data_IF_250922432035
#
_entry.id   IF_250922432035
#
_cell.length_a   1.000
_cell.length_b   1.000
_cell.length_c   1.000
_cell.angle_alpha   90.00
_cell.angle_beta   90.00
_cell.angle_gamma   90.00
#
_symmetry.space_group_name_H-M   'P 1'
#
loop_
_entity.id
_entity.type
_entity.pdbx_description
1 polymer ?
#
# COMPACT_ATOMS: atom_id res chain seq x y z
N UNK A 1 17.11 0.00 11.14
CA UNK A 1 16.53 -1.03 10.66
C UNK A 1 15.09 -1.25 10.87
N UNK A 2 13.80 -0.42 9.50
CA UNK A 2 12.62 -0.78 9.73
C UNK A 2 12.48 -1.87 9.66
N UNK A 3 11.84 -2.81 10.34
CA UNK A 3 10.92 -4.25 9.81
C UNK A 3 10.33 -4.37 8.81
N UNK A 4 10.72 -4.94 7.82
CA UNK A 4 10.29 -4.71 6.64
C UNK A 4 9.10 -5.41 6.56
N UNK A 5 7.76 -4.80 7.02
CA UNK A 5 6.48 -5.65 6.82
C UNK A 5 6.09 -6.18 5.36
N UNK A 6 5.28 -7.02 5.39
CA UNK A 6 5.22 -7.98 3.91
C UNK A 6 3.29 -7.52 3.43
N UNK A 7 3.14 -7.01 2.25
CA UNK A 7 2.21 -7.72 2.15
C UNK A 7 1.54 -8.81 1.66
N UNK A 8 0.18 -9.43 1.92
CA UNK A 8 0.24 -10.92 1.71
C UNK A 8 -1.47 -10.29 0.77
N UNK A 9 -1.38 -11.56 -0.02
CA UNK A 9 -2.03 -11.70 -1.09
C UNK A 9 -3.72 -12.01 0.04
N UNK A 10 -4.62 -11.70 -0.44
CA UNK A 10 -5.99 -11.57 0.07
C UNK A 10 -6.00 -11.27 1.18
N UNK A 11 -5.25 -10.48 1.49
CA UNK A 11 -5.33 -9.84 3.40
C UNK A 11 -5.48 -8.06 3.00
N UNK A 12 -6.55 -7.44 3.79
CA UNK A 12 -6.25 -6.37 4.06
C UNK A 12 -4.91 -6.02 5.25
N UNK A 13 -4.52 -4.54 5.07
CA UNK A 13 -3.26 -4.75 5.84
C UNK A 13 -3.61 -3.21 6.06
N UNK A 14 -3.05 -2.53 7.27
CA UNK A 14 -3.09 -1.21 8.19
C UNK A 14 -1.32 -1.10 7.96
N UNK A 15 -0.96 0.27 6.55
CA UNK A 15 -0.10 0.63 6.60
C UNK A 15 0.07 1.64 8.04
N UNK A 16 1.43 2.26 8.98
CA UNK A 16 1.11 2.95 9.47
C UNK A 16 2.17 4.00 9.20
N UNK A 17 2.10 5.16 8.78
CA UNK A 17 3.18 6.51 8.58
C UNK A 17 3.39 7.23 9.67
N UNK A 18 4.78 7.50 10.12
CA UNK A 18 4.75 8.29 11.01
C UNK A 18 4.88 9.67 10.23
N UNK A 19 4.98 10.74 11.82
CA UNK A 19 4.90 11.96 11.00
C UNK A 19 6.24 12.60 10.66
N UNK A 20 5.46 12.77 8.85
CA UNK A 20 6.82 13.77 8.49
C UNK A 20 7.08 14.85 8.77
N UNK A 21 8.09 15.33 9.26
CA UNK A 21 9.28 16.36 9.72
C UNK A 21 9.95 17.12 8.68
N UNK A 22 9.91 18.49 8.32
CA UNK A 22 11.02 19.24 7.49
C UNK A 22 12.45 18.88 8.57
N UNK A 23 13.03 19.35 7.56
CA UNK A 23 14.36 20.19 7.94
C UNK A 23 14.62 21.21 9.43
N UNK A 24 13.52 21.74 9.02
CA UNK A 24 13.20 23.24 10.22
C UNK A 24 12.39 22.74 11.15
N UNK A 25 12.23 21.44 11.60
CA UNK A 25 11.28 21.14 12.71
C UNK A 25 9.40 20.94 12.79
N UNK A 26 9.20 21.73 11.44
CA UNK A 26 7.47 21.39 11.13
C UNK A 26 7.04 20.64 10.73
N UNK A 27 5.97 19.82 11.46
CA UNK A 27 5.07 18.68 10.36
C UNK A 27 4.44 18.85 8.92
N UNK A 28 5.83 18.23 8.61
CA UNK A 28 4.58 18.35 6.93
C UNK A 28 3.13 17.52 6.83
N UNK A 29 3.12 15.69 7.68
CA UNK A 29 2.46 14.94 7.42
C UNK A 29 1.73 14.40 8.93
N UNK A 30 0.73 14.71 9.56
CA UNK A 30 0.37 13.73 11.06
C UNK A 30 0.76 12.72 10.73
N UNK A 31 0.76 11.46 12.04
CA UNK A 31 1.13 10.49 11.78
C UNK A 31 -0.56 9.98 11.14
N UNK A 32 -0.12 9.07 10.00
CA UNK A 32 -1.19 8.82 9.15
C UNK A 32 -1.69 6.87 8.82
N UNK A 33 -2.85 6.75 8.59
CA UNK A 33 -2.96 5.05 8.45
C UNK A 33 -3.64 5.15 7.18
N UNK A 34 -3.19 3.69 6.55
CA UNK A 34 -3.89 3.48 5.07
C UNK A 34 -4.50 2.65 4.84
N UNK A 35 -5.42 2.07 4.56
CA UNK A 35 -5.61 0.05 4.44
C UNK A 35 -5.50 0.11 3.18
N UNK A 36 -4.49 -0.81 2.96
CA UNK A 36 -4.16 -1.22 1.79
C UNK A 36 -4.93 -2.72 1.48
N UNK A 37 -4.94 -3.14 0.30
CA UNK A 37 -5.51 -4.69 -0.06
C UNK A 37 -4.84 -5.26 -0.91
N UNK A 38 -3.91 -6.23 -0.61
CA UNK A 38 -3.20 -6.92 -2.35
C UNK A 38 -4.12 -8.04 -2.72
N UNK A 39 -4.76 -8.17 -3.88
CA UNK A 39 -5.63 -9.09 -4.90
C UNK A 39 -5.05 -9.68 -5.59
N UNK A 40 -5.22 -10.60 -6.51
CA UNK A 40 -5.09 -11.66 -7.79
C UNK A 40 -6.59 -11.16 -8.35
N UNK A 41 -7.01 -11.25 -9.59
CA UNK A 41 -7.65 -11.06 -10.53
C UNK A 41 -9.10 -12.17 -10.36
N UNK A 42 -8.41 -13.00 -10.76
CA UNK A 42 -8.87 -14.62 -10.20
C UNK A 42 -8.23 -15.53 -8.44
N UNK A 43 -8.61 -16.46 -8.37
CA UNK A 43 -7.66 -17.86 -7.60
C UNK A 43 -6.70 -17.43 -7.93
N UNK A 44 -5.38 -17.70 -7.42
CA UNK A 44 -3.81 -17.38 -7.98
C UNK A 44 -3.11 -18.71 -8.49
N UNK A 45 -2.58 -19.24 -9.36
CA UNK A 45 -2.01 -20.35 -9.78
C UNK A 45 -0.67 -20.63 -8.68
N UNK A 46 -0.55 -21.62 -9.00
CA UNK A 46 1.09 -21.75 -7.92
C UNK A 46 1.65 -21.16 -8.70
N UNK A 47 1.66 -21.03 -9.66
CA UNK A 47 2.73 -20.19 -10.50
C UNK A 47 3.21 -18.90 -9.85
N UNK A 48 1.71 -18.14 -9.98
CA UNK A 48 1.47 -16.54 -10.30
C UNK A 48 1.92 -16.75 -8.10
N UNK A 49 1.66 -17.35 -7.45
CA UNK A 49 1.69 -17.22 -6.42
C UNK A 49 3.19 -17.33 -5.83
N UNK A 50 3.93 -18.43 -6.78
CA UNK A 50 5.67 -18.19 -6.44
C UNK A 50 5.98 -16.85 -7.22
N UNK A 51 5.79 -16.43 -8.15
CA UNK A 51 6.35 -14.93 -8.67
C UNK A 51 6.03 -14.07 -7.90
N UNK A 52 4.56 -13.82 -7.12
CA UNK A 52 4.17 -12.69 -6.42
C UNK A 52 5.39 -12.58 -4.87
N UNK A 53 5.57 -14.08 -4.51
CA UNK A 53 6.34 -14.19 -3.46
C UNK A 53 7.85 -14.00 -3.72
N UNK A 54 8.33 -14.27 -4.83
CA UNK A 54 9.65 -13.71 -5.63
C UNK A 54 9.83 -12.33 -5.78
N UNK A 55 8.73 -11.82 -6.08
CA UNK A 55 8.78 -10.32 -6.30
C UNK A 55 8.44 -9.16 -5.22
N UNK A 56 8.50 -10.34 -3.80
CA UNK A 56 7.06 -9.21 -2.89
C UNK A 56 8.34 -8.36 -2.15
N UNK A 57 9.34 -8.42 -2.20
CA UNK A 57 10.00 -7.22 -1.30
C UNK A 57 9.81 -6.12 -2.46
N UNK A 58 10.10 -6.20 -4.10
CA UNK A 58 9.98 -5.01 -4.71
C UNK A 58 8.22 -4.37 -4.82
N UNK A 59 7.59 -5.51 -4.83
CA UNK A 59 5.88 -5.02 -4.89
C UNK A 59 5.86 -4.22 -3.20
N UNK A 60 6.40 -4.82 -2.43
CA UNK A 60 5.67 -3.83 -0.89
C UNK A 60 6.52 -2.66 -1.20
N UNK A 61 8.27 -2.60 -1.77
CA UNK A 61 8.46 -1.24 -2.06
C UNK A 61 7.90 -0.11 -2.55
N UNK A 62 7.07 -0.65 -4.39
CA UNK A 62 6.62 -0.08 -4.96
C UNK A 62 5.09 0.64 -4.44
N UNK A 63 4.70 -0.26 -3.86
CA UNK A 63 3.37 0.07 -2.91
C UNK A 63 3.26 1.27 -1.70
N UNK A 64 4.86 0.60 -1.12
CA UNK A 64 5.11 1.56 -0.19
C UNK A 64 5.31 3.53 -0.99
N UNK A 65 6.11 3.19 -1.85
CA UNK A 65 6.04 4.52 -2.52
C UNK A 65 4.82 5.70 -2.99
N UNK A 66 3.72 4.50 -3.33
CA UNK A 66 2.40 5.01 -3.62
C UNK A 66 2.23 5.32 -3.10
N UNK A 67 1.82 5.13 -1.81
CA UNK A 67 1.21 5.57 -0.43
C UNK A 67 1.79 6.81 -0.38
N UNK A 68 3.36 6.88 0.27
CA UNK A 68 4.37 7.96 0.38
C UNK A 68 3.79 9.37 -0.18
N UNK A 69 3.79 9.17 -1.66
CA UNK A 69 3.34 9.88 -2.71
C UNK A 69 2.04 10.19 -2.53
N UNK A 70 1.08 9.43 -2.16
CA UNK A 70 0.18 9.96 -2.20
C UNK A 70 -0.99 10.89 -0.86
N UNK A 71 0.01 10.28 -0.12
CA UNK A 71 -0.25 11.21 1.03
C UNK A 71 0.27 12.28 1.25
N UNK A 72 2.04 12.80 0.40
CA UNK A 72 2.30 14.22 0.29
C UNK A 72 1.35 15.07 -0.76
N UNK A 73 1.29 14.63 -1.98
CA UNK A 73 0.32 15.06 -3.69
C UNK A 73 -0.92 14.09 -3.73
N UNK A 74 -2.07 13.78 -3.76
CA UNK A 74 -2.87 13.02 -4.08
C UNK A 74 -2.54 12.87 -5.13
N UNK A 75 -2.30 11.46 -5.93
CA UNK A 75 -2.35 10.78 -7.01
C UNK A 75 -3.90 10.50 -7.74
N UNK A 76 -3.38 10.22 -9.01
CA UNK A 76 -4.42 9.44 -9.58
C UNK A 76 -5.59 8.31 -9.31
N UNK A 77 -6.39 8.25 -9.45
CA UNK A 77 -7.28 6.78 -9.19
C UNK A 77 -7.05 5.20 -9.35
N UNK A 78 -6.46 5.47 -10.52
CA UNK A 78 -5.82 4.24 -10.90
C UNK A 78 -4.58 4.63 -11.15
N UNK A 79 -3.45 3.40 -11.25
CA UNK A 79 -2.01 3.55 -11.33
C UNK A 79 -1.83 1.90 -11.96
N UNK A 80 -0.80 1.78 -12.70
CA UNK A 80 -0.15 0.66 -13.37
C UNK A 80 1.27 0.55 -13.10
N UNK A 81 2.18 -0.52 -12.71
CA UNK A 81 3.38 -1.10 -12.39
C UNK A 81 3.48 -1.72 -13.20
N UNK A 82 4.50 -1.77 -14.21
CA UNK A 82 5.22 -2.53 -14.98
C UNK A 82 6.44 -3.39 -14.18
N UNK A 83 6.62 -4.49 -13.60
CA UNK A 83 7.31 -5.76 -13.11
C UNK A 83 7.66 -5.75 -13.90
N UNK A 84 9.17 -6.91 -13.55
CA UNK A 84 9.63 -8.23 -14.13
C UNK A 84 8.85 -9.48 -14.10
N UNK A 85 8.24 -9.89 -15.38
CA UNK A 85 7.64 -10.82 -15.47
C UNK A 85 6.30 -10.37 -14.92
N UNK A 86 5.71 -9.85 -14.27
CA UNK A 86 4.25 -9.40 -13.95
C UNK A 86 3.62 -7.62 -14.23
N UNK A 87 2.74 -7.65 -13.83
CA UNK A 87 2.12 -6.50 -13.81
C UNK A 87 1.05 -6.08 -12.82
N UNK A 88 1.32 -4.59 -11.57
CA UNK A 88 0.50 -4.51 -10.47
C UNK A 88 -0.97 -3.23 -11.03
N UNK A 89 -2.17 -3.32 -10.97
CA UNK A 89 -2.90 -2.36 -11.29
C UNK A 89 -3.40 -2.10 -9.51
N UNK A 90 -3.11 -0.34 -9.29
CA UNK A 90 -4.12 -0.30 -8.52
C UNK A 90 -5.37 0.43 -8.75
N UNK A 91 -6.28 0.56 -7.61
CA UNK A 91 -7.23 1.73 -7.57
C UNK A 91 -7.09 2.33 -5.99
N UNK A 92 -7.64 3.19 -6.44
CA UNK A 92 -7.79 4.51 -4.69
C UNK A 92 -9.24 4.54 -4.70
N UNK A 93 -9.87 4.03 -3.62
CA UNK A 93 -11.41 3.55 -3.45
C UNK A 93 -11.31 4.36 -2.03
N UNK A 94 -12.41 4.65 -2.15
CA UNK A 94 -13.25 5.64 -0.77
C UNK A 94 -12.94 4.28 0.70
N UNK A 95 -12.59 4.76 1.69
CA UNK A 95 -12.17 3.87 3.18
C UNK A 95 -13.45 4.26 3.83
N UNK A 96 -14.55 3.65 3.90
CA UNK A 96 -15.90 4.35 4.61
C UNK A 96 -15.48 3.90 6.11
N UNK A 97 -15.66 2.35 6.46
CA UNK A 97 -15.07 2.40 7.55
C UNK A 97 -13.99 2.68 8.18
N UNK A 98 -12.77 3.40 7.57
CA UNK A 98 -11.74 3.95 8.20
C UNK A 98 -11.99 4.96 9.08
N UNK A 99 -13.02 5.83 8.61
CA UNK A 99 -13.79 6.80 8.82
C UNK A 99 -14.26 7.05 10.73
N UNK A 100 -14.74 6.02 11.19
CA UNK A 100 -15.11 5.37 12.26
C UNK A 100 -13.87 4.78 13.04
N UNK A 101 -12.84 4.67 12.83
CA UNK A 101 -11.83 4.44 13.34
C UNK A 101 -10.93 4.91 14.78
N UNK A 102 -11.02 4.47 15.74
CA UNK A 102 -10.11 5.37 16.96
C UNK A 102 -8.71 4.53 16.75
N UNK A 103 -7.83 4.64 16.15
CA UNK A 103 -6.26 4.21 16.13
C UNK A 103 -5.30 4.90 16.69
N UNK A 104 -4.44 4.37 17.45
CA UNK A 104 -3.49 4.81 17.82
C UNK A 104 -1.87 3.76 17.66
N UNK A 105 -0.65 4.64 17.71
CA UNK A 105 0.39 4.35 17.67
C UNK A 105 1.49 4.54 19.24
N UNK A 106 1.22 3.56 19.80
CA UNK A 106 1.92 3.63 21.40
C UNK A 106 0.89 4.07 21.83
N UNK A 107 1.23 6.03 22.35
CA UNK A 107 -0.04 6.91 22.84
C UNK A 107 -0.56 8.15 21.72
N UNK A 108 0.06 7.82 20.89
CA UNK A 108 -0.26 9.01 20.10
C UNK A 108 -1.34 8.71 19.10
N UNK A 109 -2.70 9.47 19.02
CA UNK A 109 -3.66 9.09 17.77
C UNK A 109 -3.34 9.11 16.62
N UNK A 110 -3.75 8.50 15.46
CA UNK A 110 -3.19 8.81 14.33
C UNK A 110 -4.45 8.34 13.14
N UNK A 111 -4.46 9.19 12.53
CA UNK A 111 -5.33 9.58 11.96
C UNK A 111 -5.25 8.60 10.17
N UNK A 112 -7.04 7.99 10.50
CA UNK A 112 -6.81 7.17 9.10
C UNK A 112 -7.31 8.18 7.66
N UNK A 113 -6.93 7.39 6.70
CA UNK A 113 -6.77 8.05 5.97
C UNK A 113 -8.36 7.60 5.41
N UNK A 114 -9.15 8.73 4.31
CA UNK A 114 -9.91 8.61 3.37
C UNK A 114 -10.44 7.43 2.26
N UNK A 115 -9.49 7.32 2.06
CA UNK A 115 -9.17 6.25 0.67
C UNK A 115 -8.07 5.13 1.28
N UNK A 116 -8.40 4.17 0.57
CA UNK A 116 -7.80 2.73 0.78
C UNK A 116 -6.59 2.41 -1.00
N UNK A 117 -5.84 1.96 -1.00
CA UNK A 117 -5.81 1.30 -1.92
C UNK A 117 -6.16 -0.18 -2.45
N UNK A 118 -6.32 -0.61 -3.41
CA UNK A 118 -6.41 -2.22 -3.95
C UNK A 118 -5.68 -2.21 -4.86
N UNK A 119 -4.30 -3.14 -4.58
CA UNK A 119 -3.38 -3.54 -5.96
C UNK A 119 -4.05 -5.24 -6.01
N UNK A 120 -4.03 -5.14 -7.65
CA UNK A 120 -4.01 -6.58 -8.33
C UNK A 120 -2.85 -6.86 -8.93
N UNK A 121 -2.51 -7.60 -8.69
CA UNK A 121 -1.01 -8.74 -9.29
C UNK A 121 -1.83 -9.52 -10.10
N UNK A 122 -1.17 -10.18 -11.49
CA UNK A 122 -1.21 -10.50 -12.27
C UNK A 122 0.31 -11.06 -12.71
N UNK A 123 0.10 -12.03 -13.52
CA UNK A 123 1.59 -12.42 -14.36
C UNK A 123 1.57 -11.86 -15.25
N UNK A 124 2.65 -11.29 -16.12
CA UNK A 124 2.74 -10.52 -17.23
C UNK A 124 2.34 -12.12 -18.26
N UNK A 125 2.33 -11.61 -19.17
CA UNK A 125 2.49 -12.37 -20.61
C UNK A 125 3.89 -12.48 -20.95
N UNK A 126 4.58 -13.88 -20.31
CA UNK A 126 6.21 -13.87 -20.74
C UNK A 126 5.92 -13.87 -22.44
N UNK A 127 7.15 -12.65 -22.05
CA UNK A 127 7.70 -12.49 -23.77
C UNK A 127 8.45 -14.29 -24.02
#
# INVERSE_FOLDING_TARGET
>A
MTDSYRLRLGKATLVFFPPQVRADGRVLLEPHVVQVMMKTERYPTREEVKMYCDALDEITAAVEAILIEDLIAPLRSKIQIDGDGYVLTADKLEWQFGRCLELRWGNGAVRACAQKWVFRFRAGAGL
#
